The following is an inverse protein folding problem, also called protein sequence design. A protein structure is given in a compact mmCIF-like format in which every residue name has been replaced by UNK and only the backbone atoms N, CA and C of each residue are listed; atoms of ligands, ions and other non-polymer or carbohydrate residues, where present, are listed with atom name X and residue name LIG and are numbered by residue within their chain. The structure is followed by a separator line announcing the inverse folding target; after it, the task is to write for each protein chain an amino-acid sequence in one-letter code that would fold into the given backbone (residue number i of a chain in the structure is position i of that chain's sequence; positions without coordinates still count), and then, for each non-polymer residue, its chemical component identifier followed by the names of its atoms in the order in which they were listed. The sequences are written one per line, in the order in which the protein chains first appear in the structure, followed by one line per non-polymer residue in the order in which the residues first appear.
data_IF_134966034735
#
_entry.id   IF_134966034735
#
_cell.length_a   1.000
_cell.length_b   1.000
_cell.length_c   1.000
_cell.angle_alpha   90.00
_cell.angle_beta   90.00
_cell.angle_gamma   90.00
#
_symmetry.space_group_name_H-M   'P 1'
#
loop_
_entity.id
_entity.type
_entity.pdbx_description
1 polymer ?
#
# COMPACT_ATOMS: atom_id res chain seq x y z
N UNK A 1 -3.75 -10.86 -14.76
CA UNK A 1 -3.60 -10.30 -13.94
C UNK A 1 -3.65 -10.50 -12.33
N UNK A 2 -5.01 -11.05 -12.12
CA UNK A 2 -5.34 -11.34 -10.85
C UNK A 2 -4.21 -12.33 -10.15
N UNK A 3 -3.59 -13.53 -10.52
CA UNK A 3 -2.68 -14.17 -10.28
C UNK A 3 -0.60 -13.11 -9.63
N UNK A 4 -1.04 -12.17 -10.93
CA UNK A 4 0.30 -11.36 -10.60
C UNK A 4 0.17 -10.30 -9.28
N UNK A 5 -0.64 -9.94 -9.21
CA UNK A 5 -1.50 -9.38 -8.14
C UNK A 5 -1.31 -9.91 -6.96
N UNK A 6 -1.31 -11.00 -6.82
CA UNK A 6 -1.58 -12.12 -5.74
C UNK A 6 -0.19 -12.34 -5.65
N UNK A 7 0.76 -12.80 -6.07
CA UNK A 7 2.34 -13.07 -6.19
C UNK A 7 2.79 -11.66 -5.74
N UNK A 8 2.45 -10.60 -6.15
CA UNK A 8 3.06 -9.20 -5.51
C UNK A 8 2.52 -9.04 -4.54
N UNK A 9 1.24 -9.50 -3.72
CA UNK A 9 0.96 -9.55 -2.28
C UNK A 9 1.72 -10.20 -1.33
N UNK A 10 1.60 -11.56 -1.56
CA UNK A 10 2.58 -12.65 -1.15
C UNK A 10 3.90 -12.23 -0.81
N UNK A 11 4.64 -11.64 -2.38
CA UNK A 11 5.73 -11.37 -1.81
C UNK A 11 6.09 -10.37 -0.76
N UNK A 12 5.56 -9.69 -0.61
CA UNK A 12 5.41 -8.36 0.52
C UNK A 12 5.35 -8.75 2.11
N UNK A 13 5.53 -10.04 2.20
CA UNK A 13 5.95 -10.64 3.47
C UNK A 13 7.56 -10.84 3.91
N UNK A 14 7.89 -11.35 2.35
CA UNK A 14 9.16 -11.61 2.39
C UNK A 14 10.53 -10.50 1.88
N UNK A 15 9.68 -9.18 1.60
CA UNK A 15 9.84 -7.86 1.03
C UNK A 15 8.84 -6.91 1.23
N UNK A 16 8.97 -5.85 2.15
CA UNK A 16 7.93 -5.23 2.22
C UNK A 16 8.14 -3.59 1.70
N UNK A 17 9.14 -3.73 1.23
CA UNK A 17 9.58 -2.28 0.71
C UNK A 17 10.59 -2.78 -0.80
N UNK A 18 9.62 -3.19 -1.71
CA UNK A 18 10.41 -3.72 -3.11
C UNK A 18 10.78 -2.73 -3.79
N UNK A 19 11.91 -2.82 -4.43
CA UNK A 19 12.16 -1.72 -5.14
C UNK A 19 11.73 -0.66 -6.19
N UNK A 20 10.39 -1.65 -6.68
CA UNK A 20 9.50 -0.74 -6.88
C UNK A 20 7.93 -0.31 -6.32
N UNK A 21 8.10 -0.13 -5.07
CA UNK A 21 7.47 0.82 -3.87
C UNK A 21 7.85 1.36 -4.08
N UNK A 22 6.80 2.90 -3.91
CA UNK A 22 7.05 4.03 -3.25
C UNK A 22 6.46 4.63 -2.25
N UNK A 23 7.38 4.92 -1.19
CA UNK A 23 6.42 5.57 0.12
C UNK A 23 5.41 6.82 -0.09
N UNK A 24 4.58 6.88 -0.15
CA UNK A 24 3.25 7.93 0.24
C UNK A 24 3.85 8.87 0.70
N UNK A 25 3.48 10.30 0.80
CA UNK A 25 3.33 11.39 1.54
C UNK A 25 1.93 11.21 2.86
N UNK A 26 2.11 11.18 3.46
CA UNK A 26 1.39 11.36 4.79
C UNK A 26 1.24 12.44 5.80
N UNK A 27 1.93 13.56 5.31
CA UNK A 27 1.91 14.80 6.24
C UNK A 27 0.31 15.49 6.03
N UNK A 28 -0.30 14.82 5.53
CA UNK A 28 -1.58 15.59 5.39
C UNK A 28 -2.58 14.83 6.39
N UNK A 29 -1.69 13.46 7.18
CA UNK A 29 -3.18 12.67 7.49
C UNK A 29 -2.84 12.60 8.94
N UNK A 30 -3.91 12.10 9.59
CA UNK A 30 -3.80 11.89 11.22
C UNK A 30 -2.52 10.60 11.46
N UNK A 31 -1.34 10.86 12.42
CA UNK A 31 -0.42 10.84 12.75
C UNK A 31 -0.64 9.17 13.00
N UNK A 32 -0.46 8.50 11.86
CA UNK A 32 0.09 7.18 12.07
C UNK A 32 1.16 6.71 12.02
N UNK A 33 1.77 5.29 13.01
CA UNK A 33 2.46 4.94 13.39
C UNK A 33 3.68 4.09 12.09
N UNK A 34 2.39 3.58 10.70
CA UNK A 34 2.75 3.04 10.10
C UNK A 34 3.45 3.79 9.09
N UNK A 35 4.14 2.78 7.63
CA UNK A 35 4.74 3.57 6.88
C UNK A 35 3.74 3.00 5.50
N UNK A 36 2.88 4.37 4.75
CA UNK A 36 2.33 3.68 3.52
C UNK A 36 3.07 3.75 2.14
N UNK A 37 2.73 3.03 1.69
CA UNK A 37 3.32 2.13 0.37
C UNK A 37 2.46 2.35 -0.73
N UNK A 38 3.20 2.38 -2.05
CA UNK A 38 2.20 2.15 -3.37
C UNK A 38 3.32 1.21 -3.88
N UNK A 39 2.49 0.56 -4.52
CA UNK A 39 3.62 -0.72 -4.94
C UNK A 39 2.66 -0.98 -6.85
N UNK A 40 3.29 -0.69 -8.05
CA UNK A 40 2.89 -0.89 -9.56
C UNK A 40 2.97 -2.08 -10.01
N UNK A 41 2.04 -2.87 -10.46
CA UNK A 41 2.08 -3.65 -11.19
C UNK A 41 1.35 -3.40 -12.63
N UNK A 42 2.30 -3.54 -13.68
CA UNK A 42 1.65 -3.04 -14.57
C UNK A 42 0.53 -1.97 -14.75
N UNK A 43 -0.59 -2.37 -14.60
CA UNK A 43 -2.03 -1.40 -14.38
C UNK A 43 -2.58 -0.98 -13.21
N UNK A 44 -2.59 -1.84 -12.47
CA UNK A 44 -2.63 -1.33 -11.33
C UNK A 44 -1.92 -1.32 -10.14
N UNK A 45 -2.43 -0.61 -9.29
CA UNK A 45 -1.49 0.01 -8.05
C UNK A 45 -2.29 -0.55 -6.84
N UNK A 46 -1.18 -1.72 -6.01
CA UNK A 46 -1.26 -1.73 -4.74
C UNK A 46 -1.23 -0.55 -3.67
N UNK A 47 -1.83 -0.25 -2.56
CA UNK A 47 -1.42 0.96 -1.73
C UNK A 47 -1.55 -0.10 -0.32
N UNK A 48 -0.73 -0.01 0.77
CA UNK A 48 -0.68 -1.10 1.61
C UNK A 48 0.51 -0.24 2.54
N UNK A 49 0.74 -0.50 3.95
CA UNK A 49 0.96 0.17 5.10
C UNK A 49 2.19 -1.00 5.21
N UNK A 50 3.14 -0.11 5.59
CA UNK A 50 4.01 -1.66 6.51
C UNK A 50 4.03 -1.23 8.47
N UNK A 51 3.84 -1.98 8.85
CA UNK A 51 4.09 -1.55 10.67
C UNK A 51 5.22 -2.37 11.16
N UNK A 52 6.28 -1.61 11.85
CA UNK A 52 7.56 -2.05 11.76
C UNK A 52 7.66 -2.43 13.19
N UNK A 53 6.23 -2.07 13.95
CA UNK A 53 6.50 -2.57 15.49
C UNK A 53 5.98 -4.33 15.16
N UNK A 54 5.50 -4.68 14.76
CA UNK A 54 4.44 -6.08 14.31
C UNK A 54 5.01 -6.53 13.25
N UNK A 55 5.51 -6.12 12.47
CA UNK A 55 6.16 -6.80 11.13
C UNK A 55 4.98 -7.16 10.27
N UNK A 56 4.28 -6.78 10.01
CA UNK A 56 2.87 -6.90 9.37
C UNK A 56 2.92 -5.60 7.77
N UNK A 57 1.94 -6.45 7.04
CA UNK A 57 1.80 -5.73 5.83
C UNK A 57 0.03 -5.91 5.46
N UNK A 58 -0.33 -4.45 5.41
CA UNK A 58 -1.64 -4.29 5.62
C UNK A 58 -2.28 -3.49 3.80
N UNK A 59 -2.87 -4.87 3.04
CA UNK A 59 -3.02 -4.36 2.07
C UNK A 59 -4.63 -3.78 1.69
N UNK A 60 -4.44 -2.26 2.03
CA UNK A 60 -5.40 -1.15 2.10
C UNK A 60 -6.24 -1.18 0.57
N UNK A 61 -5.83 -1.61 -0.59
CA UNK A 61 -6.13 -1.07 -1.54
C UNK A 61 -6.04 -1.54 -3.08
N UNK A 62 -6.47 -2.26 -3.68
CA UNK A 62 -5.87 -2.78 -5.20
C UNK A 62 -7.23 -1.71 -5.81
N UNK A 63 -5.86 -0.63 -6.71
CA UNK A 63 -7.02 0.31 -7.60
C UNK A 63 -6.25 -0.02 -9.67
N UNK A 64 -7.47 0.11 -10.47
CA UNK A 64 -6.70 0.19 -11.96
C UNK A 64 -6.87 1.15 -12.13
N UNK A 65 -5.41 2.10 -12.77
CA UNK A 65 -5.12 3.29 -13.41
C UNK A 65 -6.60 3.77 -14.11
N UNK A 66 -6.92 4.60 -13.66
CA UNK A 66 -6.70 6.59 -14.37
C UNK A 66 -6.01 7.30 -13.09
N UNK A 67 -5.95 8.59 -13.35
CA UNK A 67 -4.93 9.26 -12.18
C UNK A 67 -5.72 9.10 -11.15
N UNK A 68 -5.30 8.38 -10.19
CA UNK A 68 -5.14 8.42 -8.59
C UNK A 68 -4.52 9.20 -7.38
N UNK A 69 -5.06 10.27 -7.07
CA UNK A 69 -4.45 11.38 -6.75
C UNK A 69 -4.39 10.90 -4.96
N UNK A 70 -4.58 9.69 -4.17
CA UNK A 70 -5.03 9.58 -2.94
C UNK A 70 -5.22 10.21 -2.45
N UNK A 71 -6.42 11.17 -2.14
CA UNK A 71 -7.57 11.70 -1.58
C UNK A 71 -8.00 10.90 -0.29
N UNK A 72 -7.96 9.50 -0.77
CA UNK A 72 -8.60 8.63 -0.21
C UNK A 72 -8.13 8.12 0.91
N UNK A 73 -6.82 8.63 1.70
CA UNK A 73 -6.04 7.35 2.22
C UNK A 73 -6.08 7.87 3.04
N UNK A 74 -7.33 8.86 4.02
CA UNK A 74 -7.61 8.59 5.27
C UNK A 74 -8.87 8.18 5.88
N UNK A 75 -9.72 7.72 4.38
CA UNK A 75 -10.61 6.84 4.69
C UNK A 75 -9.86 5.32 4.64
N UNK A 76 -9.52 5.21 3.85
CA UNK A 76 -8.32 3.50 3.91
C UNK A 76 -7.55 2.91 4.91
N UNK A 77 -7.52 4.42 5.84
CA UNK A 77 -7.09 3.84 7.56
C UNK A 77 -8.05 3.43 8.46
N UNK A 78 -9.00 4.20 8.25
CA UNK A 78 -9.77 3.92 8.79
C UNK A 78 -10.28 2.22 9.13
N UNK A 79 -10.34 1.83 8.21
CA UNK A 79 -10.36 0.55 8.21
C UNK A 79 -9.13 -0.71 9.09
N UNK A 80 -8.66 0.28 9.58
CA UNK A 80 -6.98 -0.74 9.91
C UNK A 80 -7.04 -0.32 11.99
N UNK A 81 -7.97 0.31 11.83
CA UNK A 81 -8.59 1.06 13.50
C UNK A 81 -9.06 0.38 14.49
#
# INVERSE_FOLDING_TARGET
MRQRVKRAIDGLSDDPRPSRSIKLDTSGLPQVEMELRRLRIGRWRIVYAVTESEMYVDVLAIRKRPPYDYSDLEELLEDLR
#
